data_IF_674206384284
#
_entry.id   IF_674206384284
#
_cell.length_a   1.000
_cell.length_b   1.000
_cell.length_c   1.000
_cell.angle_alpha   90.00
_cell.angle_beta   90.00
_cell.angle_gamma   90.00
#
_symmetry.space_group_name_H-M   'P 1'
#
loop_
_entity.id
_entity.type
_entity.pdbx_description
1 polymer ?
#
# COMPACT_ATOMS: atom_id res chain seq x y z
N UNK A 1 26.85 -5.46 -10.25
CA UNK A 1 27.40 -3.93 -10.25
C UNK A 1 25.88 -3.40 -10.62
N UNK A 2 25.71 -2.95 -9.51
CA UNK A 2 24.31 -2.23 -9.72
C UNK A 2 24.22 -1.07 -10.55
N UNK A 3 23.28 -1.10 -11.68
CA UNK A 3 22.87 -0.29 -12.59
C UNK A 3 22.70 0.98 -12.34
N UNK A 4 23.40 2.07 -12.21
CA UNK A 4 23.12 3.42 -11.41
C UNK A 4 22.30 4.25 -12.89
N UNK A 5 23.02 4.17 -13.66
CA UNK A 5 22.92 5.21 -14.83
C UNK A 5 21.62 4.81 -16.04
N UNK A 6 20.89 3.77 -15.70
CA UNK A 6 20.15 3.27 -16.31
C UNK A 6 18.64 4.15 -16.00
N UNK A 7 18.42 4.85 -16.43
CA UNK A 7 17.01 5.84 -16.67
C UNK A 7 15.96 5.05 -16.98
N UNK A 8 14.92 4.59 -16.76
CA UNK A 8 14.01 3.47 -17.26
C UNK A 8 12.98 3.92 -18.79
N UNK A 9 13.81 4.06 -19.66
CA UNK A 9 12.79 5.21 -21.33
C UNK A 9 11.70 4.38 -21.28
N UNK A 10 10.88 3.42 -20.43
CA UNK A 10 9.46 2.92 -20.54
C UNK A 10 8.84 3.18 -19.05
N UNK A 11 7.97 4.38 -19.42
CA UNK A 11 6.47 4.55 -18.85
C UNK A 11 5.53 3.61 -18.11
N UNK A 12 6.35 2.07 -17.50
CA UNK A 12 5.68 1.72 -16.83
C UNK A 12 6.68 1.24 -16.14
N UNK A 13 6.19 1.34 -14.45
CA UNK A 13 6.70 1.00 -13.28
C UNK A 13 6.80 -0.38 -12.77
N UNK A 14 8.12 -1.06 -12.41
CA UNK A 14 8.48 -2.28 -12.57
C UNK A 14 7.83 -2.84 -10.78
N UNK A 15 7.63 -3.42 -10.87
CA UNK A 15 6.52 -4.16 -9.67
C UNK A 15 7.36 -3.61 -8.37
N UNK A 16 9.68 -3.76 -8.45
CA UNK A 16 10.12 -3.66 -7.22
C UNK A 16 9.95 -1.91 -6.68
N UNK A 17 9.71 -1.21 -7.59
CA UNK A 17 9.57 0.50 -8.24
C UNK A 17 7.87 0.76 -7.35
N UNK A 18 7.15 -0.22 -7.87
CA UNK A 18 5.81 0.31 -7.32
C UNK A 18 5.41 -0.26 -5.25
N UNK A 19 6.08 -1.23 -5.34
CA UNK A 19 6.08 -2.03 -4.00
C UNK A 19 7.32 -0.87 -3.13
N UNK A 20 8.72 -0.33 -3.53
CA UNK A 20 9.64 0.72 -2.79
C UNK A 20 8.38 1.93 -2.68
N UNK A 21 7.66 2.13 -3.69
CA UNK A 21 6.80 3.78 -3.52
C UNK A 21 5.67 3.54 -2.46
N UNK A 22 4.72 2.19 -2.60
CA UNK A 22 4.18 1.86 -1.02
C UNK A 22 4.50 2.02 -0.03
N UNK A 23 5.80 0.90 -0.33
CA UNK A 23 6.14 1.17 1.30
C UNK A 23 6.85 2.77 1.65
N UNK A 24 7.31 3.32 0.85
CA UNK A 24 8.18 4.79 1.38
C UNK A 24 6.63 5.85 1.81
N UNK A 25 5.35 5.32 1.10
CA UNK A 25 3.96 6.54 1.52
C UNK A 25 3.59 5.69 2.63
N UNK A 26 3.65 4.72 2.79
CA UNK A 26 3.24 3.69 4.54
C UNK A 26 4.16 4.24 5.81
N UNK A 27 5.60 4.90 5.54
CA UNK A 27 6.33 4.75 6.46
C UNK A 27 6.31 6.54 6.63
N UNK A 28 6.33 6.91 5.29
CA UNK A 28 6.12 8.61 6.17
C UNK A 28 5.37 9.17 6.37
N UNK A 29 3.61 8.37 5.99
CA UNK A 29 2.43 9.11 6.59
C UNK A 29 2.04 8.24 7.95
N UNK A 30 2.68 7.02 8.59
CA UNK A 30 3.16 6.39 9.57
C UNK A 30 3.64 7.34 10.44
N UNK A 31 4.67 7.91 10.07
CA UNK A 31 4.94 8.64 11.29
C UNK A 31 4.52 10.50 11.27
N UNK A 32 3.71 10.97 10.13
CA UNK A 32 3.20 11.78 10.22
C UNK A 32 1.76 11.16 10.99
N UNK A 33 1.16 10.14 10.78
CA UNK A 33 -0.20 10.30 11.80
C UNK A 33 0.37 9.86 13.78
N UNK A 34 1.66 9.49 13.42
CA UNK A 34 2.22 9.37 15.10
C UNK A 34 2.33 10.93 15.64
N UNK A 35 2.68 11.88 15.05
CA UNK A 35 2.67 13.33 15.34
C UNK A 35 1.23 13.95 15.60
N UNK A 36 0.69 13.43 14.60
CA UNK A 36 -0.82 14.09 14.88
C UNK A 36 -1.59 13.19 15.81
N UNK A 37 -1.48 11.74 16.40
CA UNK A 37 -1.89 11.52 17.65
C UNK A 37 -1.00 12.16 18.52
N UNK A 38 -0.20 12.55 18.52
CA UNK A 38 0.61 13.30 19.84
C UNK A 38 -0.25 14.31 20.40
N UNK A 39 -0.91 15.11 19.14
CA UNK A 39 -1.98 16.40 19.71
C UNK A 39 -3.10 15.81 20.38
N UNK A 40 -3.51 14.35 20.46
CA UNK A 40 -4.49 13.81 20.65
C UNK A 40 -4.10 13.36 22.78
N UNK A 41 -3.22 13.97 22.99
CA UNK A 41 -2.20 13.67 24.44
C UNK A 41 -3.07 13.84 25.44
N UNK A 42 -3.86 14.87 24.96
CA UNK A 42 -4.76 15.29 26.16
C UNK A 42 -6.36 14.74 26.05
N UNK A 43 -6.19 14.24 25.72
CA UNK A 43 -7.58 12.96 25.84
C UNK A 43 -7.61 11.71 27.23
N UNK A 44 -8.64 11.57 27.55
CA UNK A 44 -8.97 10.61 28.64
C UNK A 44 -8.16 9.27 28.06
N UNK A 45 -7.58 8.10 28.81
CA UNK A 45 -7.05 6.63 28.13
C UNK A 45 -8.14 6.01 27.25
N UNK A 46 -9.52 6.25 28.13
CA UNK A 46 -10.33 5.37 27.06
C UNK A 46 -10.39 5.79 25.51
N UNK A 47 -10.80 7.25 25.44
CA UNK A 47 -10.92 7.58 24.44
C UNK A 47 -9.61 7.68 23.33
N UNK A 48 -8.67 8.15 24.13
CA UNK A 48 -7.41 7.51 23.15
C UNK A 48 -7.07 6.51 22.82
N UNK A 49 -7.29 4.89 23.64
CA UNK A 49 -7.74 4.49 23.32
C UNK A 49 -8.19 3.42 21.70
N UNK A 50 -9.68 4.06 21.54
CA UNK A 50 -10.86 4.13 20.65
C UNK A 50 -9.96 4.81 19.82
N UNK A 51 -9.77 6.19 19.95
CA UNK A 51 -9.27 6.85 18.78
C UNK A 51 -7.89 6.42 17.93
N UNK A 52 -6.57 5.53 18.61
CA UNK A 52 -6.24 4.86 18.21
C UNK A 52 -6.27 3.14 17.60
N UNK A 53 -7.50 2.57 17.77
CA UNK A 53 -8.04 1.71 17.32
C UNK A 53 -8.81 2.21 15.73
N UNK A 54 -9.40 2.84 16.04
CA UNK A 54 -10.02 3.94 14.56
C UNK A 54 -9.36 3.83 13.26
N UNK A 55 -8.08 4.73 13.78
CA UNK A 55 -6.89 5.55 13.35
C UNK A 55 -5.95 3.92 12.99
N UNK A 56 -5.74 2.87 13.44
CA UNK A 56 -5.42 1.65 12.98
C UNK A 56 -6.02 0.94 12.26
N UNK A 57 -7.04 1.16 12.49
CA UNK A 57 -8.33 0.55 11.38
C UNK A 57 -8.22 1.32 9.80
N UNK A 58 -8.48 2.44 9.85
CA UNK A 58 -8.22 3.30 8.84
C UNK A 58 -6.61 2.70 8.02
N UNK A 59 -5.76 2.97 8.97
CA UNK A 59 -4.69 2.68 7.99
C UNK A 59 -4.46 1.25 7.57
N UNK A 60 -4.49 0.17 7.95
CA UNK A 60 -4.49 -0.86 7.69
C UNK A 60 -5.56 -1.04 6.29
N UNK A 61 -6.83 -0.63 6.39
CA UNK A 61 -7.50 -0.39 5.28
C UNK A 61 -6.94 0.43 3.62
N UNK A 62 -5.68 1.00 4.19
CA UNK A 62 -5.21 1.54 3.40
C UNK A 62 -4.45 0.79 2.89
N UNK A 63 -3.58 0.29 3.57
CA UNK A 63 -2.48 -0.91 3.54
C UNK A 63 -2.94 -2.08 2.41
N UNK A 64 -3.92 -2.21 2.75
CA UNK A 64 -5.01 -3.33 1.76
C UNK A 64 -5.31 -2.76 0.89
N UNK A 65 -5.95 -1.64 0.60
CA UNK A 65 -5.83 -1.19 -0.51
C UNK A 65 -4.32 -1.20 -1.50
N UNK A 66 -3.21 -1.21 -0.93
CA UNK A 66 -2.29 -0.99 -1.98
C UNK A 66 -1.89 -2.29 -2.23
N UNK A 67 -1.99 -3.79 -1.29
CA UNK A 67 -1.68 -4.80 -1.59
C UNK A 67 -2.83 -5.85 -2.15
N UNK A 68 -4.33 -5.83 -2.42
CA UNK A 68 -5.45 -6.53 -2.94
C UNK A 68 -5.26 -6.45 -4.30
N UNK A 69 -5.20 -7.40 -5.02
CA UNK A 69 -6.20 -7.64 -5.98
C UNK A 69 -7.48 -7.32 -6.73
N UNK A 70 -8.51 -6.79 -5.65
CA UNK A 70 -9.75 -5.94 -5.48
C UNK A 70 -10.12 -4.86 -5.44
N UNK A 71 -9.02 -3.66 -5.80
CA UNK A 71 -8.79 -2.99 -5.78
C UNK A 71 -9.72 -1.68 -5.82
N UNK A 72 -10.93 -1.97 -6.38
CA UNK A 72 -12.23 -1.11 -5.87
C UNK A 72 -12.91 -1.28 -4.92
N UNK A 73 -13.14 -2.35 -4.60
CA UNK A 73 -13.50 -2.74 -3.12
C UNK A 73 -13.38 -2.20 -2.00
N UNK A 74 -11.87 -2.49 -1.81
CA UNK A 74 -10.91 -2.49 -0.87
C UNK A 74 -10.74 -0.50 -1.18
N UNK A 75 -10.74 0.26 -2.30
CA UNK A 75 -10.53 1.55 -1.77
C UNK A 75 -11.73 2.34 -1.43
N UNK A 76 -13.34 1.86 -1.88
CA UNK A 76 -14.37 1.88 -1.45
C UNK A 76 -14.50 2.03 -0.02
N UNK A 77 -13.85 0.75 0.36
CA UNK A 77 -14.05 0.33 2.41
C UNK A 77 -12.54 1.02 2.66
N UNK A 78 -11.76 1.94 2.31
CA UNK A 78 -10.88 2.89 2.71
C UNK A 78 -11.90 4.75 3.02
N UNK A 79 -11.92 4.59 1.56
CA UNK A 79 -12.84 5.81 1.70
C UNK A 79 -14.22 5.99 2.52
N UNK A 80 -14.49 5.06 3.00
CA UNK A 80 -15.68 4.45 3.63
C UNK A 80 -15.66 4.83 4.97
N UNK A 81 -14.39 4.14 5.42
CA UNK A 81 -13.61 4.22 6.67
C UNK A 81 -13.14 5.71 6.87
N UNK A 82 -12.61 6.33 6.29
CA UNK A 82 -12.16 7.59 6.59
C UNK A 82 -13.67 8.78 6.18
N UNK A 83 -14.60 8.10 5.78
CA UNK A 83 -15.58 8.81 5.36
C UNK A 83 -16.41 8.80 7.11
N UNK A 84 -16.20 7.72 7.94
CA UNK A 84 -16.74 7.26 9.00
C UNK A 84 -16.05 7.99 10.13
N UNK A 85 -15.20 8.19 9.93
CA UNK A 85 -13.93 8.48 11.34
C UNK A 85 -14.98 9.54 11.92
N UNK A 86 -15.01 10.94 11.18
CA UNK A 86 -15.77 11.71 11.90
C UNK A 86 -17.26 11.93 12.54
N UNK A 87 -17.73 11.12 11.65
CA UNK A 87 -18.90 10.65 11.54
C UNK A 87 -18.91 9.96 13.44
N UNK A 88 -18.20 8.83 13.63
CA UNK A 88 -17.63 8.60 14.66
C UNK A 88 -17.22 8.54 16.07
N UNK A 89 -16.45 9.99 15.60
CA UNK A 89 -15.38 10.86 16.31
C UNK A 89 -16.98 11.80 17.39
N UNK A 90 -17.73 12.43 16.29
CA UNK A 90 -18.94 13.54 16.67
C UNK A 90 -19.79 12.46 17.69
N UNK A 91 -20.50 11.56 17.36
CA UNK A 91 -21.57 11.00 17.39
C UNK A 91 -21.31 9.40 17.29
N UNK A 92 -21.20 8.07 17.90
CA UNK A 92 -21.43 8.48 19.74
C UNK A 92 -20.20 8.46 20.82
N UNK A 93 -18.89 9.22 20.06
CA UNK A 93 -17.84 9.43 20.80
C UNK A 93 -18.01 10.10 21.62
N UNK A 94 -18.07 11.30 21.69
CA UNK A 94 -18.40 12.76 21.24
C UNK A 94 -17.28 12.91 22.18
N UNK A 95 -15.85 12.86 21.26
CA UNK A 95 -14.29 13.00 21.02
C UNK A 95 -13.70 14.48 20.26
N UNK A 96 -12.90 15.23 21.07
CA UNK A 96 -12.82 16.35 20.37
C UNK A 96 -12.05 16.40 19.38
N UNK A 97 -12.21 17.17 18.13
CA UNK A 97 -12.40 17.08 16.63
C UNK A 97 -10.71 17.10 16.62
N UNK A 98 -10.11 15.94 16.04
CA UNK A 98 -8.60 16.08 15.59
C UNK A 98 -8.28 17.08 13.98
N UNK A 99 -7.82 18.04 14.36
CA UNK A 99 -8.19 18.90 12.84
C UNK A 99 -7.15 18.23 11.40
N UNK A 100 -6.19 17.44 12.19
CA UNK A 100 -5.30 16.72 10.86
C UNK A 100 -5.32 15.78 10.92
N UNK A 101 -6.03 15.27 11.74
CA UNK A 101 -6.40 13.24 11.39
C UNK A 101 -7.06 12.75 10.01
N UNK A 102 -8.23 13.64 9.91
CA UNK A 102 -8.74 13.21 8.51
C UNK A 102 -8.19 13.98 7.39
N UNK A 103 -7.48 14.86 7.14
CA UNK A 103 -6.90 15.30 5.89
C UNK A 103 -5.59 14.28 5.75
N UNK A 104 -4.86 13.91 6.89
CA UNK A 104 -3.46 13.00 6.61
C UNK A 104 -4.32 12.03 6.16
N UNK A 105 -4.94 11.40 6.69
CA UNK A 105 -6.12 9.63 6.43
C UNK A 105 -5.72 9.99 4.43
N UNK A 106 -6.96 11.16 4.74
CA UNK A 106 -7.39 11.71 3.23
C UNK A 106 -6.24 11.87 2.04
N UNK A 107 -5.61 12.10 2.68
CA UNK A 107 -3.74 12.96 1.20
C UNK A 107 -3.12 11.25 1.26
N UNK A 108 -3.40 10.34 2.23
CA UNK A 108 -2.22 9.23 2.31
C UNK A 108 -3.21 8.56 1.52
N UNK A 109 -4.58 7.93 1.42
CA UNK A 109 -5.23 7.30 0.72
C UNK A 109 -5.34 7.97 -1.06
N UNK A 110 -5.55 9.15 -0.78
CA UNK A 110 -5.01 9.63 -2.05
C UNK A 110 -3.83 9.03 -2.86
N UNK A 111 -2.58 9.70 -2.02
CA UNK A 111 -1.39 9.22 -2.71
C UNK A 111 -1.24 7.52 -3.19
N UNK A 112 -1.90 6.54 -2.14
CA UNK A 112 -1.96 4.98 -2.63
C UNK A 112 -2.60 4.80 -4.10
N UNK A 113 -3.45 5.87 -3.71
CA UNK A 113 -4.67 5.53 -5.35
C UNK A 113 -3.96 5.96 -6.84
N UNK A 114 -3.05 7.23 -6.37
CA UNK A 114 -2.50 7.88 -7.45
C UNK A 114 -1.45 6.78 -8.18
N UNK A 115 -0.26 6.10 -6.98
CA UNK A 115 0.50 5.21 -7.44
C UNK A 115 -0.45 3.98 -8.00
N UNK A 116 -1.42 3.67 -7.47
CA UNK A 116 -2.32 2.94 -8.04
C UNK A 116 -2.36 2.85 -9.58
N UNK A 117 -2.89 4.34 -10.04
CA UNK A 117 -3.19 3.97 -11.06
C UNK A 117 -2.34 3.71 -12.13
N UNK A 118 -1.24 3.97 -11.64
CA UNK A 118 0.05 3.93 -12.47
C UNK A 118 0.20 2.55 -13.57
N UNK A 119 -0.11 2.48 -14.36
CA UNK A 119 0.33 1.53 -14.97
C UNK A 119 1.69 0.00 -15.20
N UNK A 120 1.72 -0.94 -14.17
CA UNK A 120 2.24 -1.71 -13.93
C UNK A 120 2.67 -2.55 -15.14
N UNK A 121 4.54 -2.46 -15.31
CA UNK A 121 4.72 -2.98 -16.31
C UNK A 121 4.59 -4.99 -15.84
N UNK A 122 3.92 -5.78 -16.02
CA UNK A 122 3.39 -7.17 -15.43
C UNK A 122 4.97 -7.83 -16.45
N UNK A 123 6.21 -7.82 -15.52
CA UNK A 123 6.98 -8.36 -15.87
C UNK A 123 6.44 -10.12 -15.71
N UNK A 124 5.72 -10.64 -16.75
CA UNK A 124 5.48 -12.08 -16.69
C UNK A 124 6.83 -12.74 -16.30
N UNK A 125 6.56 -13.72 -15.46
CA UNK A 125 7.42 -14.91 -14.87
C UNK A 125 8.12 -15.02 -16.47
N UNK A 126 9.60 -14.93 -16.33
CA UNK A 126 10.28 -15.69 -17.64
C UNK A 126 10.50 -16.99 -16.80
N UNK A 127 9.37 -17.45 -18.35
CA UNK A 127 9.32 -19.34 -18.47
C UNK A 127 10.75 -19.71 -17.91
N UNK A 128 10.98 -20.86 -16.99
CA UNK A 128 12.20 -21.45 -17.15
C UNK A 128 12.53 -22.12 -18.41
N UNK A 129 13.83 -21.52 -18.57
CA UNK A 129 14.90 -21.62 -19.85
C UNK A 129 15.85 -23.06 -19.25
N UNK A 130 14.79 -23.91 -18.84
CA UNK A 130 15.52 -25.26 -18.87
C UNK A 130 14.49 -26.42 -18.82
N UNK A 131 14.75 -26.53 -20.12
CA UNK A 131 14.47 -27.86 -21.11
C UNK A 131 15.83 -28.26 -21.40
N UNK A 132 16.38 -29.46 -21.02
CA UNK A 132 17.69 -29.93 -21.49
C UNK A 132 17.20 -30.07 -23.02
N UNK A 133 18.21 -30.84 -23.56
CA UNK A 133 17.68 -30.67 -25.35
C UNK A 133 17.94 -32.14 -25.35
N UNK A 134 16.76 -32.64 -26.25
CA UNK A 134 17.21 -34.41 -25.74
C UNK A 134 17.83 -34.75 -26.84
N UNK A 135 19.14 -35.59 -26.34
CA UNK A 135 20.26 -36.10 -26.69
C UNK A 135 19.78 -36.72 -28.16
N UNK A 136 20.46 -36.45 -28.99
CA UNK A 136 20.04 -37.12 -30.18
C UNK A 136 21.30 -38.16 -30.74
N UNK A 137 20.62 -39.50 -30.84
CA UNK A 137 21.74 -40.73 -31.65
C UNK A 137 22.78 -40.87 -30.70
N UNK A 138 22.78 -41.79 -30.33
CA UNK A 138 23.88 -42.73 -29.90
C UNK A 138 23.63 -44.34 -30.10
N UNK A 139 22.95 -44.61 -30.68
CA UNK A 139 22.08 -46.04 -30.82
C UNK A 139 22.01 -46.72 -32.56
N UNK A 140 23.22 -46.85 -33.06
CA UNK A 140 23.49 -46.60 -34.31
C UNK A 140 24.87 -46.74 -34.90
N UNK A 141 25.17 -47.89 -33.60
CA UNK A 141 26.62 -48.56 -34.57
C UNK A 141 26.91 -49.77 -33.53
N UNK A 142 25.76 -50.82 -33.37
CA UNK A 142 26.43 -52.14 -33.15
C UNK A 142 25.01 -52.89 -33.72
N UNK A 143 25.88 -53.08 -35.64
CA UNK A 143 25.21 -54.08 -36.42
C UNK A 143 26.21 -54.04 -37.70
#
# INVERSE_FOLDING_TARGET
MAKWYHFPTTSRLSDGEYEANIQGINIVFGAVLGFVLADASGLPPGDFAVLLFLSASAVVSILYLAHSEYKLAYGALAAFVIFMIPRIMDDPLDLPPIPQLQPTLAVWALMIVLVELIPRGRERPKAPKDKPEPEKDKKERQE
#
